data_IF_485970195246
#
_entry.id   IF_485970195246
#
_cell.length_a   1.000
_cell.length_b   1.000
_cell.length_c   1.000
_cell.angle_alpha   90.00
_cell.angle_beta   90.00
_cell.angle_gamma   90.00
#
_symmetry.space_group_name_H-M   'P 1'
#
loop_
_entity.id
_entity.type
_entity.pdbx_description
1 polymer ?
#
# COMPACT_ATOMS: atom_id res chain seq x y z
N UNK A 1 13.30 6.46 9.83
CA UNK A 1 13.21 5.97 8.27
C UNK A 1 11.86 6.61 7.93
N UNK A 2 11.85 6.96 6.47
CA UNK A 2 10.79 7.17 5.69
C UNK A 2 10.47 5.97 5.05
N UNK A 3 9.26 5.39 4.99
CA UNK A 3 8.64 4.42 4.48
C UNK A 3 7.74 5.17 3.54
N UNK A 4 8.00 4.96 1.91
CA UNK A 4 6.86 5.61 0.64
C UNK A 4 6.38 4.86 -0.19
N UNK A 5 4.49 4.23 0.11
CA UNK A 5 4.26 3.73 -0.32
C UNK A 5 3.44 4.02 -1.13
N UNK A 6 4.20 3.29 -2.36
CA UNK A 6 3.65 4.31 -4.17
C UNK A 6 2.43 3.40 -4.48
N UNK A 7 1.04 3.76 -5.25
CA UNK A 7 0.41 2.98 -5.98
C UNK A 7 1.00 3.25 -7.36
N UNK A 8 0.87 2.06 -8.38
CA UNK A 8 1.46 2.32 -9.66
C UNK A 8 0.67 3.47 -10.43
N UNK A 9 0.82 3.79 -11.54
CA UNK A 9 0.20 4.66 -12.30
C UNK A 9 -1.13 4.10 -12.76
N UNK A 10 -1.51 4.78 -13.86
CA UNK A 10 -2.33 4.48 -14.74
C UNK A 10 -2.53 3.46 -15.14
N UNK A 11 -3.27 2.21 -15.20
CA UNK A 11 -2.77 0.85 -15.56
C UNK A 11 -3.29 0.12 -17.38
N UNK A 12 -2.95 -0.55 -17.76
CA UNK A 12 -3.67 -1.77 -18.53
C UNK A 12 -3.11 -3.03 -18.03
N UNK A 13 -4.04 -3.42 -17.94
CA UNK A 13 -4.18 -4.91 -17.23
C UNK A 13 -3.67 -6.40 -18.03
N UNK A 14 -3.73 -5.94 -19.37
CA UNK A 14 -3.74 -7.10 -20.45
C UNK A 14 -3.70 -6.66 -21.34
N UNK A 15 -1.92 -6.45 -21.89
CA UNK A 15 -0.83 -7.16 -21.21
C UNK A 15 -0.53 -6.02 -19.86
N UNK A 16 -0.01 -6.57 -19.05
CA UNK A 16 0.24 -6.01 -17.47
C UNK A 16 1.50 -4.46 -17.85
N UNK A 17 1.36 -3.13 -18.04
CA UNK A 17 1.43 -2.07 -18.53
C UNK A 17 1.29 -0.86 -17.74
N UNK A 18 1.54 0.22 -17.93
CA UNK A 18 1.32 1.54 -18.20
C UNK A 18 0.20 2.25 -19.41
N UNK A 19 -0.52 3.10 -19.17
CA UNK A 19 -1.10 3.54 -20.13
C UNK A 19 0.23 4.91 -20.04
N UNK A 20 0.02 5.07 -21.69
CA UNK A 20 0.62 6.97 -21.75
C UNK A 20 0.18 8.00 -20.50
N UNK A 21 -0.62 7.84 -19.86
CA UNK A 21 -0.97 8.70 -18.86
C UNK A 21 -0.41 7.89 -17.81
N UNK A 22 -0.47 6.68 -17.23
CA UNK A 22 0.38 6.49 -16.09
C UNK A 22 1.92 6.36 -16.87
N UNK A 23 2.47 6.54 -17.22
CA UNK A 23 3.98 6.49 -18.21
C UNK A 23 4.24 8.17 -17.12
N UNK A 24 3.09 9.48 -18.12
CA UNK A 24 3.18 10.65 -17.54
C UNK A 24 3.30 10.81 -16.02
N UNK A 25 2.12 10.03 -15.17
CA UNK A 25 2.22 10.48 -14.19
C UNK A 25 3.43 9.95 -12.85
N UNK A 26 3.94 8.75 -13.94
CA UNK A 26 5.31 8.08 -13.48
C UNK A 26 6.58 9.02 -13.23
N UNK A 27 6.55 10.17 -14.75
CA UNK A 27 7.38 11.06 -14.79
C UNK A 27 7.22 12.52 -13.88
N UNK A 28 6.37 12.27 -13.41
CA UNK A 28 5.89 13.45 -12.53
C UNK A 28 5.99 13.23 -10.96
N UNK A 29 6.59 11.91 -10.55
CA UNK A 29 6.59 11.46 -9.78
C UNK A 29 8.38 10.99 -9.52
N UNK A 30 8.98 10.69 -10.16
CA UNK A 30 10.41 10.96 -10.17
C UNK A 30 10.86 12.07 -9.95
N UNK A 31 10.00 13.22 -10.58
CA UNK A 31 10.56 14.58 -10.70
C UNK A 31 10.53 15.21 -9.23
N UNK A 32 9.34 14.57 -8.97
CA UNK A 32 9.52 15.03 -6.79
C UNK A 32 9.93 14.14 -5.88
N UNK A 33 10.30 13.03 -6.22
CA UNK A 33 11.51 12.33 -6.29
C UNK A 33 13.40 12.99 -6.05
N UNK A 34 13.13 13.67 -6.88
CA UNK A 34 14.50 13.94 -7.55
C UNK A 34 15.29 15.44 -6.56
N UNK A 35 13.84 15.54 -5.75
CA UNK A 35 13.70 17.05 -4.77
C UNK A 35 14.55 16.51 -3.38
N UNK A 36 14.34 15.09 -2.61
CA UNK A 36 14.69 15.22 -1.57
C UNK A 36 15.54 13.51 -1.72
N UNK A 37 15.20 13.19 -2.93
CA UNK A 37 16.23 11.45 -2.94
C UNK A 37 15.48 10.27 -2.16
N UNK A 38 15.87 9.47 -2.58
CA UNK A 38 15.41 8.00 -1.37
C UNK A 38 16.51 7.80 -1.93
N UNK A 39 17.17 6.55 -0.32
CA UNK A 39 18.03 5.49 0.04
C UNK A 39 17.68 4.33 -1.05
N UNK A 40 16.77 4.13 -1.22
CA UNK A 40 16.57 2.70 -1.62
C UNK A 40 15.09 2.43 -2.13
N UNK A 41 14.71 1.28 -3.41
CA UNK A 41 13.81 1.28 -4.12
C UNK A 41 13.21 -0.18 -4.17
N UNK A 42 12.12 -0.33 -3.96
CA UNK A 42 11.34 -1.97 -3.94
C UNK A 42 10.32 -1.46 -4.96
N UNK A 43 10.05 -2.62 -5.21
CA UNK A 43 8.52 -2.51 -6.18
C UNK A 43 8.21 -4.12 -6.29
N UNK A 44 7.01 -4.14 -6.21
CA UNK A 44 6.33 -5.18 -6.85
C UNK A 44 6.57 -5.77 -8.28
N UNK A 45 6.76 -7.35 -7.89
CA UNK A 45 7.06 -7.77 -9.54
C UNK A 45 6.08 -7.69 -10.83
N UNK A 46 4.90 -7.26 -11.08
CA UNK A 46 4.15 -6.72 -11.67
C UNK A 46 4.60 -5.65 -12.50
N UNK A 47 4.17 -5.39 -13.69
CA UNK A 47 5.03 -4.49 -14.60
C UNK A 47 5.04 -3.40 -14.60
N UNK A 48 3.70 -2.69 -14.08
CA UNK A 48 2.84 -1.37 -13.96
C UNK A 48 3.57 -0.69 -12.51
N UNK A 49 3.67 -1.73 -11.47
CA UNK A 49 4.74 -1.37 -10.55
C UNK A 49 6.18 -0.93 -11.02
N UNK A 50 6.67 -1.97 -11.38
CA UNK A 50 7.84 -1.77 -11.77
C UNK A 50 8.41 -0.20 -13.17
N UNK A 51 7.91 -0.63 -14.06
CA UNK A 51 7.33 0.84 -14.73
C UNK A 51 7.10 1.89 -14.44
N UNK A 52 6.21 2.10 -13.36
CA UNK A 52 6.03 3.59 -12.38
C UNK A 52 7.46 3.93 -11.39
N UNK A 53 8.28 3.27 -11.14
CA UNK A 53 9.79 2.77 -10.16
C UNK A 53 10.45 3.54 -11.47
N UNK A 54 10.59 3.37 -12.40
CA UNK A 54 11.47 3.12 -13.45
C UNK A 54 12.46 4.69 -13.85
N UNK A 55 11.37 5.88 -14.00
CA UNK A 55 12.05 6.99 -13.81
C UNK A 55 12.45 7.63 -13.03
N UNK A 56 11.94 7.06 -11.98
CA UNK A 56 12.31 7.24 -10.57
C UNK A 56 14.23 6.66 -9.87
N UNK A 57 13.92 5.37 -10.59
CA UNK A 57 15.21 4.64 -10.73
C UNK A 57 15.89 5.54 -11.31
N UNK A 58 15.92 5.66 -12.69
CA UNK A 58 17.21 6.64 -13.54
C UNK A 58 17.73 7.68 -12.69
N UNK A 59 16.60 8.64 -12.70
CA UNK A 59 17.15 10.14 -11.93
C UNK A 59 17.54 9.82 -10.78
N UNK A 60 17.46 9.26 -9.69
CA UNK A 60 18.36 8.86 -8.63
C UNK A 60 19.59 7.89 -8.67
N UNK A 61 19.76 7.37 -9.77
CA UNK A 61 20.98 6.09 -10.27
C UNK A 61 20.74 5.39 -8.96
N UNK A 62 19.48 4.51 -8.92
CA UNK A 62 19.33 3.86 -7.42
C UNK A 62 18.37 2.42 -8.38
N UNK A 63 19.34 0.89 -7.92
CA UNK A 63 18.77 -0.11 -8.18
C UNK A 63 17.03 -0.44 -8.23
N UNK A 64 16.00 -0.85 -8.62
CA UNK A 64 14.65 -1.21 -8.30
C UNK A 64 15.18 -3.10 -7.56
N UNK A 65 14.66 -3.44 -6.65
CA UNK A 65 14.49 -4.39 -5.47
C UNK A 65 13.21 -4.47 -6.24
N UNK A 66 13.12 -5.99 -6.38
CA UNK A 66 11.34 -6.97 -6.39
C UNK A 66 11.71 -7.13 -4.94
N UNK A 67 10.05 -7.14 -4.04
CA UNK A 67 9.66 -7.84 -3.59
C UNK A 67 8.39 -8.59 -3.87
N UNK A 68 8.25 -9.59 -4.04
CA UNK A 68 7.46 -10.68 -4.33
C UNK A 68 6.30 -10.82 -3.50
N UNK A 69 6.03 -10.30 -2.48
CA UNK A 69 5.04 -10.63 -1.44
C UNK A 69 3.96 -9.06 -1.59
N UNK A 70 4.69 -8.53 -2.33
CA UNK A 70 4.35 -7.12 -2.83
C UNK A 70 3.56 -7.20 -3.88
N UNK A 71 2.80 -8.65 -4.59
CA UNK A 71 2.19 -9.12 -5.91
C UNK A 71 0.79 -8.95 -5.76
N UNK A 72 0.02 -7.78 -6.25
CA UNK A 72 -1.48 -7.84 -6.19
C UNK A 72 -2.05 -8.79 -6.94
N UNK A 73 -1.53 -9.86 -7.71
CA UNK A 73 -2.05 -10.62 -8.26
C UNK A 73 -2.41 -11.88 -6.98
N UNK A 74 -1.42 -12.23 -6.24
CA UNK A 74 -1.83 -13.13 -5.15
C UNK A 74 -2.90 -12.37 -4.38
N UNK A 75 -2.72 -10.96 -3.87
CA UNK A 75 -4.01 -10.64 -3.35
C UNK A 75 -5.28 -10.70 -3.80
N UNK A 76 -4.85 -10.55 -5.56
CA UNK A 76 -6.64 -10.58 -6.21
C UNK A 76 -6.82 -11.95 -5.44
N UNK A 77 -5.79 -12.98 -5.88
CA UNK A 77 -6.99 -14.12 -5.50
C UNK A 77 -7.43 -14.57 -4.39
N UNK A 78 -6.66 -14.02 -3.14
CA UNK A 78 -6.66 -14.31 -2.15
C UNK A 78 -8.50 -13.47 -1.20
N UNK A 79 -8.33 -11.79 -1.73
CA UNK A 79 -8.98 -11.01 -1.01
C UNK A 79 -10.54 -10.72 -2.03
N UNK A 80 -10.76 -11.28 -3.26
CA UNK A 80 -12.02 -11.49 -3.90
C UNK A 80 -12.77 -12.08 -3.44
N UNK A 81 -14.00 -11.39 -3.78
CA UNK A 81 -15.43 -11.88 -3.84
C UNK A 81 -16.75 -11.58 -4.78
N UNK A 82 -17.53 -12.67 -4.83
CA UNK A 82 -18.54 -12.32 -5.52
C UNK A 82 -19.49 -11.23 -5.26
N UNK A 83 -19.69 -10.12 -6.07
CA UNK A 83 -20.45 -8.84 -5.49
C UNK A 83 -21.97 -9.27 -6.15
N UNK A 84 -21.80 -9.50 -7.86
CA UNK A 84 -23.06 -10.04 -8.35
C UNK A 84 -23.16 -10.69 -9.11
N UNK A 85 -23.79 -11.57 -9.31
CA UNK A 85 -23.40 -12.77 -10.06
C UNK A 85 -21.98 -13.51 -10.17
N UNK A 86 -21.54 -13.36 -11.02
CA UNK A 86 -20.29 -14.05 -11.36
C UNK A 86 -18.90 -13.09 -11.36
N UNK A 87 -19.27 -11.86 -10.96
CA UNK A 87 -18.60 -10.38 -10.93
C UNK A 87 -17.70 -10.81 -9.66
N UNK A 88 -15.62 -10.83 -9.80
CA UNK A 88 -15.46 -10.43 -8.58
C UNK A 88 -14.63 -9.09 -8.31
N UNK A 89 -15.17 -8.68 -6.83
CA UNK A 89 -14.46 -7.50 -6.56
C UNK A 89 -14.08 -8.04 -5.39
N UNK A 90 -13.13 -6.54 -4.85
CA UNK A 90 -12.27 -6.48 -4.21
C UNK A 90 -13.47 -6.65 -2.84
N UNK A 91 -12.95 -7.18 -1.58
CA UNK A 91 -13.87 -7.43 -0.11
C UNK A 91 -13.99 -5.96 0.55
N UNK A 92 -12.70 -5.07 0.24
CA UNK A 92 -12.40 -3.77 0.57
C UNK A 92 -13.71 -2.99 -0.01
N UNK A 93 -14.22 -3.04 -1.34
CA UNK A 93 -15.25 -2.27 -1.73
C UNK A 93 -16.87 -2.42 -1.96
N UNK A 94 -16.96 -2.87 -0.59
CA UNK A 94 -18.13 -3.38 0.02
C UNK A 94 -18.91 -1.85 0.16
N UNK A 95 -19.98 -1.61 0.44
CA UNK A 95 -20.89 -0.42 0.81
C UNK A 95 -19.87 -0.08 2.22
N UNK A 96 -19.30 1.01 2.18
CA UNK A 96 -18.99 1.53 3.67
C UNK A 96 -19.68 1.46 4.74
N UNK A 97 -21.02 1.51 4.42
CA UNK A 97 -22.03 0.99 5.80
C UNK A 97 -21.95 -0.27 6.31
N UNK A 98 -22.17 -1.09 5.05
CA UNK A 98 -22.16 -2.98 5.69
C UNK A 98 -20.47 -3.20 6.12
N UNK A 99 -19.55 -2.38 6.79
CA UNK A 99 -18.80 -2.87 7.41
C UNK A 99 -19.00 -2.15 8.49
N UNK A 100 -19.76 -0.83 8.61
CA UNK A 100 -19.62 -0.13 9.72
C UNK A 100 -21.11 -0.31 10.67
N UNK A 101 -22.25 -0.66 9.98
CA UNK A 101 -23.26 -1.36 10.57
C UNK A 101 -22.56 -2.71 11.34
N UNK A 102 -21.60 -3.76 11.08
CA UNK A 102 -21.36 -4.50 12.29
C UNK A 102 -19.99 -3.91 12.94
N UNK A 103 -20.12 -3.17 13.10
CA UNK A 103 -18.94 -2.00 13.92
C UNK A 103 -19.00 -2.57 15.35
N UNK A 104 -19.90 -2.38 15.74
CA UNK A 104 -20.47 -2.58 17.62
C UNK A 104 -19.84 -4.00 17.98
N UNK A 105 -20.30 -5.19 17.10
CA UNK A 105 -19.58 -6.33 17.15
C UNK A 105 -17.78 -6.45 16.85
N UNK A 106 -17.43 -5.25 16.15
CA UNK A 106 -15.74 -5.27 16.10
C UNK A 106 -15.18 -4.58 16.34
N UNK A 107 -15.86 -3.31 16.94
CA UNK A 107 -15.05 -2.82 17.87
C UNK A 107 -15.11 -3.21 19.39
N UNK A 108 -16.00 -4.16 20.12
CA UNK A 108 -15.96 -4.90 21.25
C UNK A 108 -15.92 -5.83 21.34
N UNK A 109 -14.73 -6.45 21.93
CA UNK A 109 -14.24 -7.36 21.74
C UNK A 109 -13.75 -8.82 20.48
N UNK A 110 -14.85 -8.04 19.55
CA UNK A 110 -14.46 -9.15 18.16
C UNK A 110 -13.13 -9.03 17.87
N UNK A 111 -12.71 -10.39 17.29
CA UNK A 111 -11.79 -10.64 16.20
C UNK A 111 -12.38 -10.03 14.61
N UNK A 112 -11.60 -9.06 14.25
CA UNK A 112 -12.51 -8.12 13.09
C UNK A 112 -12.05 -9.49 11.73
N UNK A 113 -11.34 -10.64 12.09
CA UNK A 113 -11.52 -12.02 10.95
C UNK A 113 -12.88 -12.78 11.30
N UNK A 114 -13.89 -12.41 12.18
CA UNK A 114 -14.67 -13.44 12.59
C UNK A 114 -16.20 -12.27 11.94
N UNK A 115 -16.20 -11.05 11.70
CA UNK A 115 -16.92 -10.34 11.08
C UNK A 115 -16.95 -11.33 10.13
N UNK A 116 -18.97 -11.00 9.83
CA UNK A 116 -19.69 -11.66 8.72
C UNK A 116 -19.48 -10.78 7.44
N UNK A 117 -19.24 -9.52 7.12
CA UNK A 117 -18.52 -8.95 5.77
C UNK A 117 -17.33 -9.59 5.59
N UNK A 118 -16.19 -10.68 6.12
CA UNK A 118 -15.39 -11.04 5.50
C UNK A 118 -15.42 -12.60 5.58
N UNK A 119 -16.52 -12.90 6.25
CA UNK A 119 -16.43 -14.72 6.19
C UNK A 119 -16.54 -15.11 4.79
N UNK A 120 -17.27 -14.42 3.96
CA UNK A 120 -16.84 -15.08 2.15
C UNK A 120 -15.22 -14.51 1.44
N UNK A 121 -14.12 -14.38 2.32
CA UNK A 121 -12.96 -14.71 1.77
C UNK A 121 -12.70 -16.29 2.25
N UNK A 122 -12.39 -16.82 1.60
CA UNK A 122 -11.88 -18.43 1.99
C UNK A 122 -10.43 -18.21 2.50
N UNK A 123 -10.09 -18.99 3.91
CA UNK A 123 -9.20 -19.32 4.03
C UNK A 123 -8.38 -17.21 4.16
N UNK A 124 -8.83 -16.88 4.83
CA UNK A 124 -8.79 -15.36 5.27
C UNK A 124 -7.33 -15.13 6.01
N UNK A 125 -7.43 -16.42 6.83
CA UNK A 125 -5.85 -16.32 8.24
C UNK A 125 -4.79 -16.50 7.47
N UNK A 126 -4.98 -17.65 6.69
CA UNK A 126 -3.77 -17.89 5.97
C UNK A 126 -3.40 -16.95 5.10
N UNK A 127 -4.25 -16.36 3.99
CA UNK A 127 -4.31 -15.12 3.13
C UNK A 127 -3.07 -14.12 3.98
N UNK A 128 -4.31 -13.29 4.81
CA UNK A 128 -3.18 -12.32 5.68
C UNK A 128 -1.78 -13.31 6.10
N UNK A 129 -1.37 -14.45 6.72
CA UNK A 129 -0.61 -15.06 6.85
C UNK A 129 0.85 -14.78 6.16
N UNK A 130 0.32 -14.55 4.95
CA UNK A 130 1.59 -15.10 3.94
C UNK A 130 1.90 -13.15 3.44
N UNK A 131 1.00 -12.26 3.78
CA UNK A 131 1.01 -10.60 3.66
C UNK A 131 2.01 -9.78 4.80
N UNK A 132 1.93 -10.62 6.13
CA UNK A 132 2.72 -10.57 7.37
C UNK A 132 3.77 -11.19 7.28
N UNK A 133 4.10 -12.26 6.74
CA UNK A 133 5.17 -13.33 6.87
C UNK A 133 5.74 -12.42 6.02
N UNK A 134 5.66 -11.81 4.08
CA UNK A 134 6.41 -11.08 3.90
C UNK A 134 7.00 -9.99 3.75
N UNK A 135 5.94 -8.73 4.88
CA UNK A 135 6.24 -8.03 5.02
C UNK A 135 6.79 -7.26 6.20
N UNK A 136 6.25 -8.64 7.25
CA UNK A 136 7.76 -8.33 8.38
C UNK A 136 8.98 -8.81 7.97
N UNK A 137 9.21 -9.47 6.86
CA UNK A 137 10.26 -9.93 6.57
C UNK A 137 11.71 -9.08 5.93
N UNK A 138 10.40 -7.64 5.32
CA UNK A 138 10.90 -6.80 4.52
C UNK A 138 11.25 -5.68 5.33
N UNK A 139 10.32 -5.30 6.62
CA UNK A 139 10.70 -4.29 7.52
C UNK A 139 11.83 -5.05 8.26
N UNK A 140 12.05 -6.15 9.11
CA UNK A 140 12.76 -6.65 9.74
C UNK A 140 14.64 -6.05 9.17
N UNK A 141 14.66 -6.60 7.46
CA UNK A 141 15.61 -6.15 6.83
C UNK A 141 16.27 -4.68 6.81
N UNK A 142 14.97 -4.15 7.09
CA UNK A 142 15.22 -2.27 6.86
C UNK A 142 15.46 -1.97 8.17
N UNK A 143 15.76 -2.78 9.52
CA UNK A 143 15.99 -2.44 10.93
C UNK A 143 14.48 -2.60 11.81
N UNK A 144 13.88 -3.20 11.22
CA UNK A 144 12.05 -2.88 12.44
C UNK A 144 11.47 -4.26 12.74
N UNK A 145 11.73 -4.85 13.53
CA UNK A 145 11.36 -5.89 13.98
C UNK A 145 9.58 -5.93 14.25
N UNK A 146 9.04 -6.36 14.12
CA UNK A 146 7.67 -6.09 14.46
C UNK A 146 7.42 -7.59 16.02
N UNK A 147 6.92 -6.39 16.92
CA UNK A 147 6.96 -7.16 18.25
C UNK A 147 5.27 -7.42 18.71
N UNK A 148 4.56 -6.58 18.41
CA UNK A 148 3.01 -6.75 18.57
C UNK A 148 2.39 -5.75 17.48
N UNK A 149 1.11 -5.36 17.29
CA UNK A 149 0.22 -4.54 16.44
C UNK A 149 0.96 -3.35 16.77
N UNK A 150 1.01 -2.67 15.58
CA UNK A 150 1.55 -1.82 15.12
C UNK A 150 2.85 -1.25 15.71
N UNK A 151 3.35 -2.18 16.44
CA UNK A 151 4.49 -2.05 17.67
C UNK A 151 5.84 -2.65 17.11
N UNK A 152 7.09 -2.27 16.93
CA UNK A 152 8.34 -2.88 16.13
C UNK A 152 9.71 -2.12 16.79
N UNK A 153 10.12 -3.00 17.31
CA UNK A 153 11.55 -3.34 17.87
C UNK A 153 12.43 -2.53 16.66
N UNK A 154 13.34 -1.35 16.56
CA UNK A 154 14.21 -1.06 16.52
C UNK A 154 15.65 -2.53 16.61
N UNK A 155 16.10 -2.98 15.27
CA UNK A 155 17.28 -3.25 15.58
C UNK A 155 18.44 -2.27 14.81
N UNK A 156 18.01 -1.35 13.40
CA UNK A 156 19.26 -0.74 13.32
C UNK A 156 18.37 0.87 13.03
N UNK A 157 18.61 1.89 13.88
CA UNK A 157 17.79 3.04 13.54
C UNK A 157 18.18 3.69 12.33
N UNK A 158 17.78 4.16 11.80
CA UNK A 158 17.57 4.29 10.47
C UNK A 158 16.94 5.69 9.91
N UNK A 159 17.63 6.65 9.29
CA UNK A 159 17.12 7.63 8.16
C UNK A 159 17.12 7.48 7.19
N UNK A 160 16.41 6.35 6.69
CA UNK A 160 16.87 5.95 5.20
C UNK A 160 15.31 6.26 4.89
N UNK A 161 15.31 7.13 3.48
CA UNK A 161 14.12 7.17 2.27
C UNK A 161 14.13 6.14 1.57
N UNK A 162 12.93 5.44 1.79
CA UNK A 162 12.74 4.07 1.80
C UNK A 162 11.40 4.11 0.58
N UNK A 163 11.35 3.43 -0.46
CA UNK A 163 10.08 3.83 -1.98
C UNK A 163 9.54 1.92 -1.95
N UNK A 164 8.78 2.17 -1.57
CA UNK A 164 7.88 0.75 -2.18
C UNK A 164 6.58 1.12 -3.29
N UNK A 165 6.82 0.82 -4.54
CA UNK A 165 6.20 0.87 -5.91
C UNK A 165 5.02 -0.89 -5.69
N UNK A 166 3.96 -0.28 -5.44
CA UNK A 166 2.96 -1.46 -5.43
C UNK A 166 1.61 -1.08 -5.75
N UNK A 167 0.80 -1.68 -5.28
CA UNK A 167 -0.75 -1.47 -5.88
C UNK A 167 -1.83 -1.21 -4.92
N UNK A 168 -3.55 -0.61 -5.33
CA UNK A 168 -4.29 -0.19 -4.94
C UNK A 168 -4.93 -1.58 -3.34
N UNK A 169 -4.83 -2.83 -3.77
CA UNK A 169 -5.25 -3.91 -3.20
C UNK A 169 -4.49 -4.31 -1.73
N UNK A 170 -2.86 -4.59 -2.30
CA UNK A 170 -1.47 -4.53 -1.33
C UNK A 170 -1.57 -3.74 -0.60
N UNK A 171 -1.73 -1.67 -0.84
CA UNK A 171 -1.74 -0.81 -0.03
C UNK A 171 -2.83 -1.03 1.09
N UNK A 172 -3.88 -1.03 0.99
CA UNK A 172 -5.30 -1.47 1.60
C UNK A 172 -5.20 -3.00 2.61
N UNK A 173 -4.57 -3.74 1.95
CA UNK A 173 -3.61 -4.80 3.22
C UNK A 173 -3.17 -4.47 3.74
N UNK A 174 -2.21 -4.18 3.98
CA UNK A 174 -1.03 -3.85 4.32
C UNK A 174 -0.46 -3.03 5.31
N UNK A 175 -0.80 -1.67 5.03
CA UNK A 175 -1.25 -0.49 5.85
C UNK A 175 -1.93 -0.50 6.97
N UNK A 176 -2.70 -1.39 6.99
CA UNK A 176 -4.03 -1.56 8.49
C UNK A 176 -3.09 -1.96 9.26
N UNK A 177 -2.84 -3.25 8.85
CA UNK A 177 -1.46 -4.30 9.49
C UNK A 177 -0.60 -3.52 10.37
N UNK A 178 0.03 -3.03 9.20
CA UNK A 178 1.27 -1.89 9.70
C UNK A 178 1.27 -1.52 10.50
N UNK A 179 0.32 -0.97 10.97
CA UNK A 179 -0.12 0.60 11.38
C UNK A 179 -1.21 -0.03 12.45
N UNK A 180 -1.55 -1.18 12.89
CA UNK A 180 -2.40 -1.82 13.76
C UNK A 180 -3.47 -1.33 13.95
N UNK A 181 -4.05 -0.90 12.82
CA UNK A 181 -5.60 -0.44 12.72
C UNK A 181 -6.35 -1.56 12.42
N UNK A 182 -7.82 -1.71 12.91
CA UNK A 182 -8.80 -2.95 12.32
C UNK A 182 -8.99 -2.87 10.97
N UNK A 183 -8.64 -4.15 10.13
CA UNK A 183 -8.67 -3.41 8.47
C UNK A 183 -9.86 -2.81 7.73
N UNK A 184 -10.83 -3.57 8.60
CA UNK A 184 -12.41 -2.56 7.87
C UNK A 184 -12.76 -1.53 7.88
N UNK A 185 -11.98 -0.72 8.91
CA UNK A 185 -11.73 0.22 9.64
C UNK A 185 -11.10 1.37 8.70
N UNK A 186 -10.33 0.47 7.75
CA UNK A 186 -9.48 1.49 7.24
C UNK A 186 -10.00 0.94 5.64
N UNK A 187 -10.61 -0.14 5.53
CA UNK A 187 -11.38 -0.07 4.38
C UNK A 187 -12.48 0.38 3.85
N UNK A 188 -13.08 0.93 4.98
CA UNK A 188 -14.52 1.69 4.72
C UNK A 188 -14.25 3.19 5.06
N UNK A 189 -12.37 3.80 5.27
CA UNK A 189 -12.41 5.26 5.16
C UNK A 189 -11.26 5.48 4.27
N UNK A 190 -10.46 4.39 3.71
CA UNK A 190 -9.49 5.13 2.61
C UNK A 190 -9.53 4.66 1.39
N UNK A 191 -8.89 5.39 0.66
CA UNK A 191 -8.54 4.67 -0.90
C UNK A 191 -7.07 4.96 -1.11
N UNK A 192 -6.45 4.89 -2.20
CA UNK A 192 -5.32 5.07 -2.72
C UNK A 192 -5.29 5.50 -4.63
N UNK A 193 -4.55 6.49 -4.99
CA UNK A 193 -5.11 7.54 -6.07
C UNK A 193 -3.63 6.39 -7.03
N UNK A 194 -3.69 6.47 -8.33
CA UNK A 194 -2.59 5.91 -8.89
C UNK A 194 -1.67 7.30 -9.40
N UNK A 195 -0.19 6.96 -8.41
CA UNK A 195 1.04 7.23 -8.29
C UNK A 195 0.96 8.30 -6.87
N UNK A 196 -0.50 8.14 -6.18
CA UNK A 196 -0.20 8.25 -5.11
C UNK A 196 0.37 8.09 -3.83
N UNK A 197 1.38 9.08 -3.15
CA UNK A 197 2.12 8.83 -2.16
C UNK A 197 1.54 8.71 -0.70
N UNK A 198 1.85 7.18 -0.02
CA UNK A 198 1.47 7.38 1.14
C UNK A 198 2.87 7.05 2.08
N UNK A 199 2.93 8.37 3.19
CA UNK A 199 4.30 8.40 4.11
C UNK A 199 4.68 8.20 5.34
N UNK A 200 4.84 6.94 5.90
CA UNK A 200 5.40 6.61 7.14
C UNK A 200 6.29 6.73 7.77
N UNK A 201 6.32 7.05 9.22
CA UNK A 201 7.57 7.75 9.56
C UNK A 201 8.01 6.51 10.91
N UNK A 202 8.77 5.85 10.34
CA UNK A 202 9.47 4.74 12.13
C UNK A 202 10.64 6.14 12.82
N UNK A 203 9.83 6.44 13.51
CA UNK A 203 11.20 7.29 14.42
C UNK A 203 11.97 6.56 15.45
N UNK A 204 13.01 7.03 15.34
CA UNK A 204 14.19 6.72 16.09
C UNK A 204 14.24 6.83 17.50
N UNK A 205 13.44 6.11 18.59
CA UNK A 205 13.56 6.56 19.83
C UNK A 205 14.23 5.90 21.06
N UNK A 206 14.99 6.34 21.95
CA UNK A 206 15.66 5.72 22.43
C UNK A 206 15.69 4.58 23.00
N UNK A 207 13.94 4.31 23.44
CA UNK A 207 13.53 3.49 24.26
C UNK A 207 13.42 1.82 23.29
N UNK A 208 14.47 1.57 21.60
CA UNK A 208 14.32 1.19 20.78
C UNK A 208 13.26 0.56 20.26
N UNK A 209 11.93 1.17 20.49
CA UNK A 209 10.70 1.14 20.34
C UNK A 209 10.39 2.02 19.40
N UNK A 210 9.28 1.69 18.42
CA UNK A 210 8.91 3.01 17.24
C UNK A 210 7.26 1.79 17.08
N UNK A 211 6.38 3.34 16.96
CA UNK A 211 5.32 3.15 16.57
C UNK A 211 5.25 3.96 15.03
N UNK A 212 4.37 3.11 13.74
CA UNK A 212 5.02 4.06 12.42
C UNK A 212 3.69 5.15 12.45
N UNK A 213 3.99 5.86 12.04
CA UNK A 213 3.09 7.02 11.91
C UNK A 213 2.88 7.35 10.53
N UNK A 214 1.71 7.54 10.01
CA UNK A 214 1.42 8.20 8.69
C UNK A 214 0.84 9.27 8.77
N UNK A 215 1.99 10.35 8.17
CA UNK A 215 2.42 11.73 8.33
C UNK A 215 1.72 12.52 6.87
N UNK A 216 1.76 11.41 5.47
CA UNK A 216 0.66 11.69 4.47
C UNK A 216 0.27 10.59 4.03
N UNK A 217 -0.78 10.26 3.09
CA UNK A 217 -1.57 9.43 2.94
C UNK A 217 -2.18 9.90 1.23
N UNK A 218 -2.24 9.15 0.20
CA UNK A 218 -2.30 9.06 -1.23
C UNK A 218 -2.22 10.73 -1.91
N UNK A 219 -0.78 11.18 -1.36
CA UNK A 219 -0.68 12.29 -1.86
C UNK A 219 -0.44 12.29 -3.42
N UNK A 220 -0.95 12.98 -4.06
CA UNK A 220 -0.57 13.06 -5.99
C UNK A 220 -0.47 14.52 -6.42
N UNK A 221 0.11 15.54 -5.28
CA UNK A 221 0.55 17.04 -5.57
C UNK A 221 1.54 17.24 -6.82
N UNK A 222 2.07 16.40 -7.08
CA UNK A 222 3.11 15.80 -8.27
C UNK A 222 2.38 16.06 -9.41
N UNK A 223 0.83 15.76 -9.34
CA UNK A 223 0.69 15.74 -10.83
C UNK A 223 -0.15 16.65 -11.17
N UNK A 224 -0.64 17.95 -10.42
CA UNK A 224 -1.05 19.53 -10.22
C UNK A 224 0.19 19.78 -10.59
N UNK A 225 1.55 19.81 -10.02
CA UNK A 225 2.90 20.82 -10.31
C UNK A 225 3.11 20.74 -11.78
N UNK A 226 2.60 19.55 -12.26
CA UNK A 226 3.34 19.12 -13.95
C UNK A 226 1.79 19.24 -14.46
N UNK A 227 0.99 19.88 -14.15
CA UNK A 227 -0.20 20.57 -15.12
C UNK A 227 -1.14 19.01 -15.56
N UNK A 228 -1.05 17.63 -14.94
CA UNK A 228 -1.69 16.32 -15.12
C UNK A 228 -3.27 16.49 -14.75
N UNK A 229 -3.91 15.96 -14.86
CA UNK A 229 -5.53 15.74 -14.18
C UNK A 229 -5.38 15.20 -12.75
N UNK A 230 -5.79 15.76 -12.13
CA UNK A 230 -6.17 15.57 -10.57
C UNK A 230 -7.36 14.62 -10.05
N UNK A 231 -7.14 13.21 -10.53
CA UNK A 231 -8.37 12.54 -10.77
C UNK A 231 -8.40 11.28 -9.65
N UNK A 232 -9.48 11.31 -8.98
CA UNK A 232 -9.63 9.80 -8.24
C UNK A 232 -9.88 8.51 -9.14
N UNK A 233 -9.03 7.96 -9.13
CA UNK A 233 -9.71 7.08 -10.33
C UNK A 233 -9.89 6.93 -12.22
N UNK A 234 -9.29 8.06 -11.90
CA UNK A 234 -9.38 8.95 -13.65
C UNK A 234 -10.66 9.39 -13.89
N UNK A 235 -11.48 9.31 -12.84
CA UNK A 235 -13.61 9.65 -12.52
C UNK A 235 -14.05 10.51 -12.02
N UNK A 236 -13.02 10.81 -10.86
CA UNK A 236 -13.62 12.42 -9.64
C UNK A 236 -12.59 13.38 -9.87
N UNK A 237 -12.89 13.99 -10.51
CA UNK A 237 -12.01 15.89 -10.09
C UNK A 237 -11.97 16.11 -8.40
N UNK A 238 -10.31 16.48 -7.92
CA UNK A 238 -9.99 16.60 -6.89
C UNK A 238 -10.04 18.43 -6.94
#
# INVERSE_FOLDING_TARGET
MLLFVIRHGDPIYDPDSLTPRGHLQAKALAKRFAVHGLDRIYASPLIRAQQTAQPTSEVLNLPIQIEEWASENLAWEEFTVKYSGDFLHWVFFRQNTEFRQNGDELLGNGNWKDAKSVQEIKDLENCYKRLEKGSDAFLERLGYKRESCGIYRILKPSEERVALFCHQGVTLLWIPYMLGIPPHLFWSSFDVNHTGVSVFEFKNNPNGITSPKCISFSDNSHLLLEGLPYQFQNEIDL
#
